data_IF_077750158374
#
_entry.id   IF_077750158374
#
_cell.length_a   1.000
_cell.length_b   1.000
_cell.length_c   1.000
_cell.angle_alpha   90.00
_cell.angle_beta   90.00
_cell.angle_gamma   90.00
#
_symmetry.space_group_name_H-M   'P 1'
#
loop_
_entity.id
_entity.type
_entity.pdbx_description
1 polymer ?
#
# COMPACT_ATOMS: atom_id res chain seq x y z
N UNK A 1 13.94 27.56 43.71
CA UNK A 1 12.63 28.33 43.70
C UNK A 1 12.26 29.12 44.16
N UNK A 2 12.44 29.54 45.34
CA UNK A 2 13.06 31.06 45.96
C UNK A 2 13.73 31.99 45.04
N UNK A 3 15.23 31.60 44.65
CA UNK A 3 16.25 32.54 43.65
C UNK A 3 15.23 32.75 42.37
N UNK A 4 14.17 32.23 41.76
CA UNK A 4 13.68 32.91 40.74
C UNK A 4 12.23 34.00 41.16
N UNK A 5 12.03 33.74 42.29
CA UNK A 5 11.23 34.81 42.88
C UNK A 5 11.45 36.10 42.90
N UNK A 6 12.92 36.10 43.36
CA UNK A 6 14.04 37.34 43.87
C UNK A 6 14.72 37.97 42.67
N UNK A 7 15.10 37.29 42.27
CA UNK A 7 15.99 37.56 40.65
C UNK A 7 15.55 38.14 39.98
N UNK A 8 13.98 38.16 39.51
CA UNK A 8 13.64 38.91 38.24
C UNK A 8 12.89 40.42 38.48
N UNK A 9 13.50 41.33 38.03
CA UNK A 9 13.18 42.34 38.46
C UNK A 9 11.83 42.90 37.92
N UNK A 10 10.85 43.47 39.07
CA UNK A 10 9.76 43.88 39.01
C UNK A 10 9.10 44.60 37.75
N UNK A 11 9.79 45.24 36.65
CA UNK A 11 9.25 45.08 35.31
C UNK A 11 9.19 44.25 34.74
N UNK A 12 9.75 43.27 34.87
CA UNK A 12 9.42 41.82 34.12
C UNK A 12 8.72 40.92 34.96
N UNK A 13 8.04 40.95 35.77
CA UNK A 13 6.72 40.38 36.42
C UNK A 13 5.80 41.24 36.29
N UNK A 14 5.56 42.17 36.12
CA UNK A 14 4.42 43.45 36.08
C UNK A 14 4.08 43.31 33.96
N UNK A 15 5.07 43.05 33.67
CA UNK A 15 4.96 43.50 32.07
C UNK A 15 3.79 42.13 31.12
N UNK A 16 3.56 41.03 32.02
CA UNK A 16 2.46 40.40 31.33
C UNK A 16 0.70 40.70 31.94
N UNK A 17 0.67 41.18 32.90
CA UNK A 17 -0.13 41.91 33.57
C UNK A 17 -0.81 43.09 32.69
N UNK A 18 0.51 43.80 32.80
CA UNK A 18 0.62 45.46 31.75
C UNK A 18 -0.03 45.20 30.18
N UNK A 19 0.80 44.26 29.52
CA UNK A 19 0.36 43.32 28.48
C UNK A 19 -1.18 43.33 28.19
N UNK A 20 -1.45 41.93 29.35
CA UNK A 20 -3.03 41.47 29.21
C UNK A 20 -4.26 42.41 29.25
N UNK A 21 -4.31 43.67 30.40
CA UNK A 21 -5.02 44.53 30.25
C UNK A 21 -5.20 45.99 29.63
N UNK A 22 -3.80 46.04 28.71
CA UNK A 22 -4.09 46.66 27.68
C UNK A 22 -4.16 46.39 26.34
N UNK A 23 -4.15 44.98 26.25
CA UNK A 23 -4.34 44.60 24.69
C UNK A 23 -6.10 43.97 25.10
N UNK A 24 -6.50 43.66 26.44
CA UNK A 24 -8.18 43.55 26.28
C UNK A 24 -9.00 44.49 26.36
N UNK A 25 -8.46 46.19 26.99
CA UNK A 25 -8.72 47.21 26.51
C UNK A 25 -8.53 47.60 24.83
N UNK A 26 -7.98 47.31 24.27
CA UNK A 26 -8.03 47.32 23.33
C UNK A 26 -8.20 46.93 22.09
N UNK A 27 -8.72 45.43 22.45
CA UNK A 27 -9.95 44.38 21.60
C UNK A 27 -11.24 44.72 21.89
N UNK A 28 -11.70 45.28 22.92
CA UNK A 28 -12.60 45.75 23.08
C UNK A 28 -12.90 47.10 21.90
N UNK A 29 -11.90 48.34 22.41
CA UNK A 29 -12.11 49.44 21.77
C UNK A 29 -12.31 49.10 20.35
N UNK A 30 -11.27 48.09 19.80
CA UNK A 30 -11.97 47.75 18.39
C UNK A 30 -13.09 47.12 17.97
N UNK A 31 -13.56 46.29 18.69
CA UNK A 31 -14.43 45.40 18.19
C UNK A 31 -15.90 46.34 18.10
N UNK A 32 -16.10 47.14 19.09
CA UNK A 32 -16.92 48.00 19.22
C UNK A 32 -17.29 49.23 18.64
N UNK A 33 -16.20 50.48 18.76
CA UNK A 33 -16.32 51.30 18.17
C UNK A 33 -15.69 51.77 16.44
N UNK A 34 -15.23 50.17 16.50
CA UNK A 34 -14.55 50.30 14.84
C UNK A 34 -14.31 48.94 14.28
N UNK A 35 -16.22 48.48 14.03
CA UNK A 35 -16.20 47.06 13.22
C UNK A 35 -15.89 47.35 11.79
N UNK A 36 -16.64 48.71 11.08
CA UNK A 36 -16.45 48.80 9.68
C UNK A 36 -14.96 49.09 9.19
N UNK A 37 -13.82 49.41 9.72
CA UNK A 37 -12.56 49.04 9.45
C UNK A 37 -11.83 47.60 9.75
N UNK A 38 -12.15 46.92 10.63
CA UNK A 38 -12.15 45.74 10.50
C UNK A 38 -12.30 44.92 9.61
N UNK A 39 -13.94 44.87 9.27
CA UNK A 39 -14.49 44.07 8.27
C UNK A 39 -13.23 44.66 6.89
N UNK A 40 -13.71 45.85 6.54
CA UNK A 40 -12.77 46.10 5.14
C UNK A 40 -11.60 45.56 5.09
N UNK A 41 -10.25 45.56 6.51
CA UNK A 41 -8.87 45.18 6.70
C UNK A 41 -9.58 43.17 6.61
N UNK A 42 -10.31 42.49 6.92
CA UNK A 42 -10.57 41.88 6.74
C UNK A 42 -10.84 41.54 4.78
N UNK A 43 -11.42 41.87 4.48
CA UNK A 43 -11.67 41.73 2.97
C UNK A 43 -10.55 42.50 2.16
N UNK A 44 -9.31 42.96 2.64
CA UNK A 44 -8.27 43.58 1.97
C UNK A 44 -7.76 41.85 1.69
N UNK A 45 -6.92 42.03 0.71
CA UNK A 45 -6.37 40.96 0.00
C UNK A 45 -5.13 40.07 0.88
N UNK A 46 -4.39 41.42 1.82
CA UNK A 46 -3.61 41.03 2.86
C UNK A 46 -4.20 40.27 3.99
N UNK A 47 -5.79 41.20 4.71
CA UNK A 47 -6.49 40.32 5.73
C UNK A 47 -6.99 39.18 5.44
N UNK A 48 -7.51 39.14 4.40
CA UNK A 48 -7.89 37.53 4.07
C UNK A 48 -6.82 36.83 4.13
N UNK A 49 -5.72 36.74 3.59
CA UNK A 49 -4.91 35.63 3.55
C UNK A 49 -4.30 35.43 5.24
N UNK A 50 -4.46 36.51 6.07
CA UNK A 50 -3.60 36.35 7.43
C UNK A 50 -5.11 35.43 8.28
N UNK A 51 -6.21 36.21 7.96
CA UNK A 51 -6.95 35.76 8.37
C UNK A 51 -7.36 34.24 8.39
N UNK A 52 -7.59 33.39 6.69
CA UNK A 52 -7.63 32.36 6.55
C UNK A 52 -6.10 31.42 7.26
N UNK A 53 -5.23 31.91 7.10
CA UNK A 53 -4.36 31.52 7.71
C UNK A 53 -4.41 30.88 9.03
N UNK A 54 -4.73 31.93 10.12
CA UNK A 54 -4.80 31.92 11.49
C UNK A 54 -6.04 31.29 11.68
N UNK A 55 -6.87 31.03 10.57
CA UNK A 55 -8.58 30.57 10.71
C UNK A 55 -8.64 28.69 10.49
N UNK A 56 -7.85 28.62 9.59
CA UNK A 56 -7.01 27.03 9.54
C UNK A 56 -6.08 26.45 10.04
N UNK A 57 -6.23 26.97 11.59
CA UNK A 57 -5.15 26.21 12.05
C UNK A 57 -3.36 26.30 11.71
N UNK A 58 -3.16 27.48 11.14
CA UNK A 58 -2.18 27.58 10.19
C UNK A 58 -1.74 26.97 9.15
N UNK A 59 -2.67 26.39 8.36
CA UNK A 59 -2.56 25.72 7.17
C UNK A 59 -2.19 24.12 7.85
N UNK A 60 -1.90 23.73 9.08
CA UNK A 60 -1.31 22.40 9.67
C UNK A 60 -1.79 21.14 9.30
N UNK A 61 -3.01 21.16 9.21
CA UNK A 61 -4.11 19.41 9.11
C UNK A 61 -4.46 19.56 8.16
N UNK A 62 -4.01 20.76 6.31
CA UNK A 62 -3.90 20.67 5.55
C UNK A 62 -2.51 19.77 4.85
N UNK A 63 -1.23 20.29 6.00
CA UNK A 63 -0.09 19.93 5.48
C UNK A 63 -0.31 18.49 5.79
N UNK A 64 -0.48 17.74 7.21
CA UNK A 64 -0.97 16.64 7.39
C UNK A 64 -1.70 15.45 6.41
N UNK A 65 -2.20 16.39 6.07
CA UNK A 65 -3.67 15.60 5.57
C UNK A 65 -2.83 14.87 4.12
N UNK A 66 -2.80 16.21 3.09
CA UNK A 66 -2.03 15.65 1.74
C UNK A 66 -0.66 14.82 2.05
N UNK A 67 0.01 15.32 2.84
CA UNK A 67 1.58 14.58 2.76
C UNK A 67 1.66 13.27 3.65
N UNK A 68 0.75 13.19 4.93
CA UNK A 68 1.07 12.16 5.50
C UNK A 68 -0.31 11.31 4.98
N UNK A 69 -1.17 11.55 5.60
CA UNK A 69 -2.68 10.80 5.38
C UNK A 69 -2.84 10.38 3.71
N UNK A 70 -2.46 11.11 2.85
CA UNK A 70 -2.38 10.73 1.45
C UNK A 70 -1.65 9.89 1.00
N UNK A 71 -0.05 10.18 1.13
CA UNK A 71 1.21 8.71 1.39
C UNK A 71 -0.14 7.32 1.77
N UNK A 72 0.10 7.27 2.82
CA UNK A 72 0.00 6.12 3.66
C UNK A 72 -1.52 5.57 3.00
N UNK A 73 -2.50 6.24 2.68
CA UNK A 73 -3.62 5.51 2.09
C UNK A 73 -3.06 4.83 1.02
N UNK A 74 -2.52 5.58 -0.16
CA UNK A 74 -1.67 4.78 -1.77
C UNK A 74 -0.77 4.31 -1.40
N UNK A 75 0.30 3.86 -0.47
CA UNK A 75 0.54 2.73 0.28
C UNK A 75 -0.19 2.21 0.50
N UNK A 76 -1.12 1.84 1.45
CA UNK A 76 -1.87 0.79 2.32
C UNK A 76 -3.13 0.27 0.81
N UNK A 77 -3.36 1.23 -0.12
CA UNK A 77 -3.87 0.36 -1.16
C UNK A 77 -3.27 -0.32 -2.20
N UNK A 78 -1.72 0.47 -2.18
CA UNK A 78 -0.93 -0.89 -2.89
C UNK A 78 -1.02 -1.89 -2.37
N UNK A 79 -0.48 -2.03 -1.03
CA UNK A 79 -0.01 -3.12 -0.32
C UNK A 79 -2.01 -4.03 -0.37
N UNK A 80 -2.62 -4.10 -0.28
CA UNK A 80 -3.53 -4.50 -0.24
C UNK A 80 -4.10 -5.44 -1.67
N UNK A 81 -3.73 -4.31 -2.54
CA UNK A 81 -4.44 -4.82 -3.73
C UNK A 81 -3.14 -5.95 -3.86
N UNK A 82 -1.66 -6.09 -3.97
CA UNK A 82 -0.58 -6.45 -4.27
C UNK A 82 -0.80 -7.58 -3.67
N UNK A 83 -0.69 -7.05 -2.38
CA UNK A 83 -0.19 -8.40 -0.95
C UNK A 83 -1.50 -9.37 -0.66
N UNK A 84 -2.99 -8.37 -0.25
CA UNK A 84 -3.71 -9.45 0.10
C UNK A 84 -4.63 -9.93 -0.86
N UNK A 85 -5.07 -9.12 -1.98
CA UNK A 85 -5.92 -9.70 -3.03
C UNK A 85 -4.87 -10.59 -3.95
N UNK A 86 -3.62 -10.42 -3.86
CA UNK A 86 -3.06 -11.16 -5.17
C UNK A 86 -2.41 -12.23 -4.26
N UNK A 87 -2.29 -12.78 -2.90
CA UNK A 87 -1.96 -13.91 -2.39
C UNK A 87 -3.14 -14.33 -2.48
N UNK A 88 -4.64 -14.36 -2.13
CA UNK A 88 -5.78 -14.97 -2.18
C UNK A 88 -6.26 -15.36 -3.56
N UNK A 89 -6.01 -14.14 -4.60
CA UNK A 89 -6.39 -14.89 -5.82
C UNK A 89 -4.96 -16.47 -6.21
N UNK A 90 -3.63 -15.63 -6.08
CA UNK A 90 -2.56 -17.11 -5.92
C UNK A 90 -3.11 -17.85 -5.37
N UNK A 91 -3.56 -18.74 -4.21
CA UNK A 91 -4.12 -19.62 -3.79
C UNK A 91 -5.24 -19.68 -4.38
N UNK A 92 -6.11 -19.47 -4.73
CA UNK A 92 -7.72 -19.79 -5.09
C UNK A 92 -7.59 -20.00 -5.94
N UNK A 93 -8.51 -19.38 -7.22
CA UNK A 93 -9.10 -19.75 -8.38
C UNK A 93 -7.99 -19.67 -9.59
N UNK A 94 -6.47 -18.85 -9.47
CA UNK A 94 -5.54 -18.51 -10.49
C UNK A 94 -4.63 -19.32 -9.97
N UNK A 95 -4.27 -19.82 -8.98
CA UNK A 95 -3.12 -21.08 -8.37
C UNK A 95 -3.70 -22.64 -8.57
N UNK A 96 -5.03 -22.61 -8.61
CA UNK A 96 -5.58 -23.24 -8.58
C UNK A 96 -6.19 -24.22 -10.18
N UNK A 97 -6.33 -23.06 -10.98
CA UNK A 97 -6.16 -23.21 -12.50
C UNK A 97 -4.95 -23.83 -13.11
N UNK A 98 -3.85 -23.02 -12.53
CA UNK A 98 -2.39 -23.45 -13.09
C UNK A 98 -1.96 -24.58 -12.57
N UNK A 99 -2.10 -24.82 -11.28
CA UNK A 99 -1.80 -26.34 -10.72
C UNK A 99 -2.53 -27.61 -11.48
N UNK A 100 -3.82 -27.23 -11.57
CA UNK A 100 -4.67 -28.57 -12.22
C UNK A 100 -4.47 -28.50 -13.87
N UNK A 101 -4.28 -27.30 -14.77
CA UNK A 101 -3.56 -26.83 -15.88
C UNK A 101 -2.50 -27.89 -15.76
N UNK A 102 -1.32 -27.78 -15.23
CA UNK A 102 0.56 -27.86 -15.57
C UNK A 102 0.26 -29.96 -14.77
N UNK A 103 -0.78 -30.36 -13.84
CA UNK A 103 -0.88 -31.95 -13.65
C UNK A 103 -1.67 -32.53 -14.77
N UNK A 104 -2.76 -31.97 -15.39
CA UNK A 104 -3.51 -32.37 -16.47
C UNK A 104 -2.26 -32.66 -17.93
N UNK A 105 -1.25 -31.81 -17.75
CA UNK A 105 -0.12 -31.46 -18.45
C UNK A 105 0.43 -33.45 -18.48
N UNK A 106 0.86 -33.03 -17.26
CA UNK A 106 2.12 -33.79 -16.82
C UNK A 106 1.34 -35.26 -16.83
N UNK A 107 0.14 -35.87 -16.17
CA UNK A 107 -0.82 -37.08 -16.85
C UNK A 107 -0.92 -37.27 -18.17
N UNK A 108 -1.14 -36.33 -19.19
CA UNK A 108 -1.18 -36.28 -20.17
C UNK A 108 -0.02 -36.90 -20.57
N UNK A 109 1.17 -36.16 -20.72
CA UNK A 109 2.61 -36.71 -21.01
C UNK A 109 2.85 -38.23 -20.79
N UNK A 110 2.68 -38.68 -19.37
CA UNK A 110 2.88 -39.79 -18.88
C UNK A 110 2.13 -40.80 -19.73
N UNK A 111 1.03 -40.87 -20.08
CA UNK A 111 -0.25 -41.80 -20.89
C UNK A 111 0.25 -42.02 -22.01
N UNK A 112 0.77 -40.40 -23.04
CA UNK A 112 1.46 -41.04 -24.42
C UNK A 112 2.58 -41.56 -24.42
N UNK A 113 3.47 -41.59 -23.06
CA UNK A 113 4.86 -42.32 -22.84
C UNK A 113 4.68 -43.95 -22.79
N UNK A 114 3.65 -43.92 -21.91
CA UNK A 114 3.49 -45.00 -21.98
C UNK A 114 2.76 -46.24 -22.70
N UNK A 115 1.65 -45.71 -23.48
CA UNK A 115 1.25 -46.39 -24.48
C UNK A 115 2.23 -46.50 -26.11
N UNK A 116 3.19 -45.75 -26.14
CA UNK A 116 4.23 -45.89 -26.95
C UNK A 116 4.84 -46.85 -26.93
N UNK A 117 5.47 -46.96 -25.44
CA UNK A 117 6.39 -47.87 -25.25
C UNK A 117 6.12 -49.14 -24.92
N UNK A 118 5.03 -49.12 -24.97
CA UNK A 118 4.16 -50.80 -24.26
C UNK A 118 3.73 -51.34 -26.03
N UNK A 119 2.53 -50.59 -26.54
CA UNK A 119 1.94 -51.48 -27.72
C UNK A 119 3.01 -51.18 -28.93
N UNK A 120 4.04 -50.62 -29.23
CA UNK A 120 4.81 -50.86 -30.37
C UNK A 120 6.42 -51.95 -30.07
N UNK A 121 7.16 -51.13 -28.96
CA UNK A 121 8.06 -52.06 -28.52
C UNK A 121 8.11 -53.65 -28.22
N UNK A 122 7.06 -53.75 -27.42
CA UNK A 122 6.58 -55.32 -27.30
C UNK A 122 6.24 -56.41 -28.15
N UNK A 123 5.43 -55.55 -29.43
CA UNK A 123 5.01 -56.40 -30.46
C UNK A 123 6.24 -56.48 -31.22
N UNK A 124 7.01 -55.78 -31.66
CA UNK A 124 8.28 -55.85 -32.33
C UNK A 124 9.58 -56.64 -31.69
N UNK A 125 9.40 -57.10 -30.43
CA UNK A 125 10.46 -58.13 -29.72
C UNK A 125 9.48 -59.45 -29.52
N UNK A 126 8.46 -59.22 -29.51
CA UNK A 126 7.86 -60.30 -29.39
C UNK A 126 7.59 -61.54 -31.49
N UNK A 127 7.82 -59.95 -32.19
CA UNK A 127 7.84 -60.80 -34.00
C UNK A 127 9.80 -60.84 -33.70
N UNK A 128 10.34 -60.14 -32.90
CA UNK A 128 11.96 -60.73 -33.97
C UNK A 128 12.31 -62.11 -32.98
N UNK A 129 11.61 -62.50 -31.75
CA UNK A 129 11.60 -63.39 -30.60
C UNK A 129 11.40 -65.06 -31.76
N UNK A 130 9.81 -64.89 -31.77
CA UNK A 130 9.27 -66.00 -33.10
C UNK A 130 10.58 -65.93 -33.93
N UNK A 131 10.82 -65.24 -34.57
CA UNK A 131 11.88 -65.38 -36.42
C UNK A 131 13.12 -65.63 -36.07
N UNK A 132 13.40 -65.59 -34.73
CA UNK A 132 14.90 -66.26 -34.26
C UNK A 132 14.71 -68.30 -34.05
N UNK A 133 13.19 -68.04 -33.13
CA UNK A 133 13.18 -69.12 -32.86
C UNK A 133 12.65 -70.13 -34.37
N UNK A 134 12.54 -69.97 -35.47
CA UNK A 134 11.81 -70.11 -36.34
C UNK A 134 13.29 -70.48 -37.74
N UNK A 135 13.82 -69.88 -37.50
CA UNK A 135 15.63 -69.68 -38.03
C UNK A 135 16.66 -70.94 -37.27
N UNK A 136 16.05 -71.27 -36.27
CA UNK A 136 16.75 -71.94 -35.18
C UNK A 136 16.28 -73.59 -35.72
N UNK A 137 15.31 -73.87 -35.46
CA UNK A 137 14.19 -74.45 -36.16
C UNK A 137 14.59 -75.53 -37.66
N UNK A 138 15.01 -74.35 -38.65
CA UNK A 138 15.45 -74.61 -40.21
C UNK A 138 16.93 -74.87 -40.07
N UNK A 139 17.64 -74.41 -38.85
CA UNK A 139 18.76 -74.81 -39.25
C UNK A 139 19.33 -76.20 -38.39
N UNK A 140 18.50 -76.92 -38.11
CA UNK A 140 18.36 -78.05 -37.09
C UNK A 140 17.24 -79.41 -38.12
N UNK A 141 17.60 -78.99 -39.22
CA UNK A 141 16.31 -80.24 -40.12
C UNK A 141 17.41 -79.93 -41.30
N UNK A 142 18.76 -79.93 -41.68
CA UNK A 142 19.89 -79.74 -42.64
C UNK A 142 20.73 -80.76 -41.55
#
# INVERSE_FOLDING_TARGET
MLDTEFAVPTLFKLLPFVFTVSLSIISVLFSEFVPKLLINFKFSRFGYNIFSFFNQRFYIELFYNKYIVEGVLKLGGQTTKSLDKGSVEFLGPYGLEKGLVSLSNSLGRLSTVYFSYNDNNLFILVIFTLFALLNNNLSSTK
#
